data_IF_893913391732
#
_entry.id   IF_893913391732
#
_cell.length_a   1.000
_cell.length_b   1.000
_cell.length_c   1.000
_cell.angle_alpha   90.00
_cell.angle_beta   90.00
_cell.angle_gamma   90.00
#
_symmetry.space_group_name_H-M   'P 1'
#
loop_
_entity.id
_entity.type
_entity.pdbx_description
1 polymer ?
#
# COMPACT_ATOMS: atom_id res chain seq x y z
N UNK A 1 87.43 -6.39 3.70
CA UNK A 1 87.01 -7.34 2.87
C UNK A 1 85.69 -8.68 3.41
N UNK A 2 84.82 -9.02 2.83
CA UNK A 2 83.80 -9.13 2.78
C UNK A 2 83.60 -10.56 3.57
N UNK A 3 82.57 -10.28 4.80
CA UNK A 3 82.46 -11.75 5.41
C UNK A 3 80.90 -12.20 4.36
N UNK A 4 80.78 -13.74 4.26
CA UNK A 4 79.56 -14.02 3.99
C UNK A 4 78.62 -14.89 4.92
N UNK A 5 77.46 -14.57 5.55
CA UNK A 5 76.69 -15.27 6.29
C UNK A 5 75.35 -15.43 5.75
N UNK A 6 75.16 -16.52 5.66
CA UNK A 6 73.85 -17.68 5.15
C UNK A 6 72.39 -16.72 5.61
N UNK A 7 71.71 -17.11 4.45
CA UNK A 7 70.28 -17.44 4.05
C UNK A 7 69.61 -18.00 3.52
N UNK A 8 68.73 -18.97 4.23
CA UNK A 8 67.60 -18.81 4.15
C UNK A 8 66.59 -19.53 5.69
N UNK A 9 66.12 -19.14 6.29
CA UNK A 9 64.72 -19.94 6.83
C UNK A 9 63.50 -19.12 6.54
N UNK A 10 62.47 -19.55 6.14
CA UNK A 10 61.57 -19.37 6.11
C UNK A 10 60.30 -18.91 7.11
N UNK A 11 60.07 -18.31 7.57
CA UNK A 11 58.70 -17.67 8.52
C UNK A 11 57.70 -17.09 7.77
N UNK A 12 56.51 -17.73 7.53
CA UNK A 12 55.08 -16.74 6.95
C UNK A 12 54.47 -17.04 8.34
N UNK A 13 54.05 -15.91 8.38
CA UNK A 13 53.05 -15.14 9.34
C UNK A 13 51.74 -14.24 9.32
N UNK A 14 51.01 -14.46 8.75
CA UNK A 14 49.31 -14.40 9.12
C UNK A 14 49.63 -12.74 8.76
N UNK A 15 48.62 -12.39 7.58
CA UNK A 15 47.88 -11.06 7.17
C UNK A 15 46.38 -11.17 8.10
N UNK A 16 46.12 -10.36 9.19
CA UNK A 16 45.34 -10.47 9.42
C UNK A 16 43.64 -9.17 8.95
N UNK A 17 43.39 -9.44 7.69
CA UNK A 17 42.56 -8.58 7.02
C UNK A 17 41.51 -7.78 8.53
N UNK A 18 41.82 -6.48 8.27
CA UNK A 18 40.85 -5.99 9.06
C UNK A 18 39.54 -5.81 8.14
N UNK A 19 38.42 -6.38 8.40
CA UNK A 19 36.92 -6.05 7.78
C UNK A 19 36.67 -4.84 8.63
N UNK A 20 36.88 -3.74 7.50
CA UNK A 20 35.89 -2.72 8.11
C UNK A 20 34.65 -2.42 7.34
N UNK A 21 34.09 -2.84 8.14
CA UNK A 21 32.50 -2.98 8.41
C UNK A 21 32.26 -2.04 7.87
N UNK A 22 31.92 -1.83 6.43
CA UNK A 22 31.14 -0.57 5.55
C UNK A 22 29.41 -0.03 6.16
N UNK A 23 29.45 0.53 6.99
CA UNK A 23 28.45 0.96 7.76
C UNK A 23 27.59 1.41 6.29
N UNK A 24 26.43 1.09 5.80
CA UNK A 24 25.49 1.11 4.85
C UNK A 24 25.24 2.40 5.21
N UNK A 25 25.60 3.32 4.73
CA UNK A 25 24.63 4.65 4.96
C UNK A 25 22.90 4.73 4.60
N UNK A 26 22.06 3.94 5.47
CA UNK A 26 21.07 4.22 5.22
C UNK A 26 20.44 5.63 4.41
N UNK A 27 20.01 5.52 3.36
CA UNK A 27 19.89 6.57 2.28
C UNK A 27 19.17 7.40 3.16
N UNK A 28 19.78 9.14 3.07
CA UNK A 28 19.00 10.14 4.20
C UNK A 28 17.87 10.39 3.19
N UNK A 29 16.54 9.97 3.13
CA UNK A 29 15.26 10.31 2.54
C UNK A 29 14.49 11.58 3.15
N UNK A 30 13.90 11.82 2.72
CA UNK A 30 12.91 12.25 3.41
C UNK A 30 11.39 11.43 4.12
N UNK A 31 11.29 10.92 5.10
CA UNK A 31 10.70 10.38 5.64
C UNK A 31 9.07 10.85 6.08
N UNK A 32 8.80 12.04 5.38
CA UNK A 32 7.21 12.95 5.63
C UNK A 32 6.29 12.14 5.02
N UNK A 33 5.23 11.96 5.48
CA UNK A 33 3.66 11.52 4.63
C UNK A 33 2.51 12.10 5.52
N UNK A 34 1.76 11.78 4.32
CA UNK A 34 0.51 11.96 4.93
C UNK A 34 -0.49 11.36 5.82
N UNK A 35 -1.06 11.21 6.84
CA UNK A 35 -1.80 10.22 7.93
C UNK A 35 -2.93 10.54 7.40
N UNK A 36 -3.86 9.50 7.28
CA UNK A 36 -4.95 9.65 6.64
C UNK A 36 -6.22 8.46 7.62
N UNK A 37 -7.15 9.47 8.07
CA UNK A 37 -7.70 8.97 8.95
C UNK A 37 -9.34 8.43 8.06
N UNK A 38 -9.54 6.84 7.84
CA UNK A 38 -10.82 6.27 7.75
C UNK A 38 -11.39 5.21 8.21
N UNK A 39 -11.30 5.28 9.09
CA UNK A 39 -11.99 4.56 10.41
C UNK A 39 -13.30 4.26 11.26
N UNK A 40 -13.85 5.82 9.98
CA UNK A 40 -15.12 6.23 10.92
C UNK A 40 -15.34 6.66 12.48
N UNK A 41 -14.00 6.46 13.07
CA UNK A 41 -13.65 7.31 13.92
C UNK A 41 -12.65 8.58 14.51
N UNK A 42 -12.94 9.46 15.49
CA UNK A 42 -11.79 10.46 15.16
C UNK A 42 -10.05 10.25 15.91
N UNK A 43 -9.14 10.21 15.36
CA UNK A 43 -7.88 9.90 15.84
C UNK A 43 -7.58 11.59 16.90
N UNK A 44 -7.02 10.88 18.48
CA UNK A 44 -7.12 11.75 18.41
C UNK A 44 -5.53 12.05 19.47
N UNK A 45 -4.49 10.75 18.64
CA UNK A 45 -3.15 11.00 19.26
C UNK A 45 -2.08 10.17 18.02
N UNK A 46 -1.26 11.00 17.60
CA UNK A 46 -0.84 10.06 16.60
C UNK A 46 0.83 10.18 16.89
N UNK A 47 1.13 9.01 16.50
CA UNK A 47 2.66 8.99 16.90
C UNK A 47 3.50 8.44 15.75
N UNK A 48 4.65 8.97 15.71
CA UNK A 48 5.86 7.83 14.22
C UNK A 48 7.57 7.88 15.46
N UNK A 49 7.91 7.24 15.22
CA UNK A 49 9.28 6.93 15.40
C UNK A 49 9.94 5.50 14.29
N UNK A 50 11.40 5.98 14.36
CA UNK A 50 12.29 4.91 13.38
C UNK A 50 11.72 3.57 14.12
N UNK A 51 11.76 2.55 13.21
CA UNK A 51 11.59 1.01 13.81
C UNK A 51 12.67 0.58 14.41
N UNK A 52 13.98 1.21 14.56
CA UNK A 52 14.85 0.77 15.76
C UNK A 52 14.33 1.15 17.10
N UNK A 53 13.50 1.62 17.19
CA UNK A 53 13.64 2.19 18.01
C UNK A 53 12.08 1.68 18.88
N UNK A 54 12.45 1.82 20.15
CA UNK A 54 10.74 0.65 20.91
C UNK A 54 10.10 1.42 21.98
N UNK A 55 10.20 2.83 22.23
CA UNK A 55 9.87 4.05 22.69
C UNK A 55 9.11 4.96 21.52
N UNK A 56 8.01 5.04 22.13
CA UNK A 56 7.21 6.54 21.19
C UNK A 56 7.67 7.58 21.57
N UNK A 57 7.68 8.82 20.69
CA UNK A 57 7.72 10.02 21.00
C UNK A 57 6.86 10.79 21.48
N UNK A 58 6.81 12.52 20.78
CA UNK A 58 5.50 13.07 21.43
C UNK A 58 4.57 12.70 20.63
N UNK A 59 3.33 13.04 21.18
CA UNK A 59 2.48 13.58 19.97
C UNK A 59 2.11 14.16 19.00
N UNK A 60 1.79 14.02 17.80
CA UNK A 60 2.47 14.78 16.38
C UNK A 60 1.01 15.82 16.20
N UNK A 61 0.15 15.11 16.75
CA UNK A 61 -1.38 15.96 16.57
C UNK A 61 -1.27 17.30 17.14
N UNK A 62 -0.75 17.32 18.48
CA UNK A 62 -0.51 18.40 19.57
C UNK A 62 -1.79 18.01 20.38
N UNK A 63 -2.48 19.64 19.66
CA UNK A 63 -3.68 20.08 20.70
C UNK A 63 -4.87 19.74 19.67
N UNK A 64 -4.99 19.54 18.34
CA UNK A 64 -5.43 19.23 17.67
C UNK A 64 -5.97 17.68 17.57
N UNK A 65 -7.15 17.21 17.17
CA UNK A 65 -7.53 16.01 16.49
C UNK A 65 -8.06 15.99 14.81
N UNK A 66 -8.11 14.49 14.22
CA UNK A 66 -7.75 14.25 12.69
C UNK A 66 -9.32 13.22 13.06
N UNK A 67 -10.32 14.13 12.23
CA UNK A 67 -12.03 13.67 12.05
C UNK A 67 -11.91 12.67 11.15
N UNK A 68 -12.80 11.49 10.76
CA UNK A 68 -12.90 10.90 9.87
C UNK A 68 -13.26 11.51 8.92
N UNK A 69 -12.08 10.75 7.54
CA UNK A 69 -11.96 11.40 6.11
C UNK A 69 -10.80 12.51 6.31
N UNK A 70 -10.08 12.81 7.37
CA UNK A 70 -9.26 13.73 7.13
C UNK A 70 -7.92 13.33 7.01
N UNK A 71 -6.71 15.01 6.73
CA UNK A 71 -5.62 13.98 6.46
C UNK A 71 -4.97 14.69 7.22
N UNK A 72 -3.34 14.46 7.67
CA UNK A 72 -2.76 15.21 8.46
C UNK A 72 -1.32 15.16 7.62
N UNK A 73 -0.66 16.39 7.93
CA UNK A 73 0.60 16.04 7.18
C UNK A 73 2.09 15.87 8.21
N UNK A 74 2.10 14.58 8.40
CA UNK A 74 3.05 14.14 9.22
C UNK A 74 4.56 14.56 9.05
N UNK A 75 5.45 15.62 9.46
CA UNK A 75 6.49 16.28 8.82
C UNK A 75 7.52 15.52 9.69
N UNK A 76 8.59 14.47 9.40
CA UNK A 76 9.72 13.96 9.87
C UNK A 76 11.13 14.66 9.69
N UNK A 77 12.25 14.69 10.68
CA UNK A 77 13.22 15.11 10.22
C UNK A 77 14.17 14.10 8.92
N UNK A 78 14.97 14.94 8.07
CA UNK A 78 15.04 13.40 7.26
C UNK A 78 16.16 12.78 7.87
N UNK A 79 16.24 11.40 7.56
CA UNK A 79 16.53 10.34 8.23
C UNK A 79 16.07 8.98 7.77
N UNK A 80 16.25 8.34 8.55
CA UNK A 80 15.67 6.57 8.43
C UNK A 80 14.18 6.38 7.65
N UNK A 81 13.62 5.71 6.97
CA UNK A 81 12.94 5.66 5.94
C UNK A 81 11.95 4.69 6.30
N UNK A 82 12.40 3.58 7.03
CA UNK A 82 11.50 2.85 8.46
C UNK A 82 11.25 3.26 9.14
N UNK A 83 9.96 3.23 9.26
CA UNK A 83 9.15 4.02 10.74
C UNK A 83 7.46 3.42 11.01
N UNK A 84 7.87 3.11 12.36
CA UNK A 84 6.52 2.81 13.02
C UNK A 84 5.74 3.72 13.30
N UNK A 85 4.30 3.72 13.23
CA UNK A 85 3.37 4.70 13.07
C UNK A 85 2.23 4.06 14.32
N UNK A 86 1.98 4.99 14.72
CA UNK A 86 0.83 4.28 15.88
C UNK A 86 -0.06 5.50 15.81
N UNK A 87 -1.39 5.35 15.86
CA UNK A 87 -2.57 6.62 16.07
C UNK A 87 -3.83 5.60 17.40
N UNK A 88 -4.29 6.72 18.36
CA UNK A 88 -5.20 6.50 19.16
C UNK A 88 -6.16 7.03 18.75
N UNK A 89 -7.44 6.60 18.69
CA UNK A 89 -8.84 6.57 18.23
C UNK A 89 -9.57 7.10 19.65
N UNK A 90 -10.73 8.12 19.38
CA UNK A 90 -11.48 8.22 20.22
C UNK A 90 -11.97 7.02 21.21
N UNK A 91 -11.79 6.99 22.77
CA UNK A 91 -11.72 6.21 23.98
C UNK A 91 -10.81 5.31 23.85
N UNK A 92 -9.82 6.08 23.20
CA UNK A 92 -8.61 5.06 23.83
C UNK A 92 -8.01 4.09 23.07
N UNK A 93 -8.69 3.07 21.82
CA UNK A 93 -8.63 2.36 21.34
C UNK A 93 -7.13 2.81 20.19
N UNK A 94 -6.27 2.15 20.31
CA UNK A 94 -5.08 2.24 19.15
C UNK A 94 -4.77 0.94 18.15
N UNK A 95 -3.90 1.22 17.11
CA UNK A 95 -3.81 0.58 15.79
C UNK A 95 -2.45 1.19 15.74
N UNK A 96 -1.70 0.67 15.11
CA UNK A 96 -0.06 0.38 15.18
C UNK A 96 0.17 -0.03 13.13
N UNK A 97 0.76 0.48 12.63
CA UNK A 97 1.65 0.12 11.40
C UNK A 97 3.47 0.45 11.84
N UNK A 98 4.17 -1.43 11.69
CA UNK A 98 5.29 -1.22 12.29
C UNK A 98 5.64 -1.46 10.91
N UNK A 99 7.00 -1.10 10.85
CA UNK A 99 8.23 -1.15 9.59
C UNK A 99 7.89 -0.23 8.13
N UNK A 100 6.85 0.52 8.66
CA UNK A 100 6.45 1.06 7.47
C UNK A 100 8.18 1.84 6.09
N UNK A 101 8.11 1.81 5.17
CA UNK A 101 8.86 2.87 4.26
C UNK A 101 8.25 4.09 3.91
N UNK A 102 8.33 5.07 4.77
CA UNK A 102 7.66 6.30 4.30
C UNK A 102 8.56 7.09 3.42
N UNK A 103 9.43 6.91 3.27
CA UNK A 103 10.13 7.64 2.12
C UNK A 103 9.71 7.05 0.79
N UNK A 104 9.19 6.00 0.66
CA UNK A 104 8.37 5.41 -0.68
C UNK A 104 6.97 5.53 -0.62
N UNK A 105 6.36 6.37 0.48
CA UNK A 105 5.39 6.15 0.87
C UNK A 105 4.51 7.57 0.94
N UNK A 106 3.39 7.76 0.24
CA UNK A 106 3.29 9.43 0.28
C UNK A 106 2.03 9.45 1.30
N UNK A 107 1.17 8.36 1.61
CA UNK A 107 -0.14 8.40 2.86
C UNK A 107 0.07 7.02 2.94
N UNK A 108 -0.50 7.53 4.39
CA UNK A 108 -0.08 6.15 5.48
C UNK A 108 -1.99 6.39 6.35
N UNK A 109 -2.98 5.26 5.26
CA UNK A 109 -3.91 5.50 5.76
C UNK A 109 -4.65 4.14 7.11
N UNK A 110 -5.10 4.87 8.12
CA UNK A 110 -5.52 3.97 8.97
C UNK A 110 -7.21 4.15 9.21
N UNK A 111 -8.28 2.77 9.98
CA UNK A 111 -8.89 2.22 9.98
C UNK A 111 -9.27 1.36 8.66
N UNK A 112 -8.71 1.03 7.76
CA UNK A 112 -9.01 -0.07 6.84
C UNK A 112 -8.39 -1.23 7.84
N UNK A 113 -9.32 -2.15 7.96
CA UNK A 113 -8.82 -3.59 8.20
C UNK A 113 -7.85 -3.98 7.47
N UNK A 114 -6.51 -4.32 8.75
CA UNK A 114 -5.71 -4.83 7.52
C UNK A 114 -4.31 -4.12 6.76
N UNK A 115 -3.36 -3.59 7.13
CA UNK A 115 -1.85 -3.39 7.23
C UNK A 115 -1.36 -3.52 7.88
N UNK A 116 -1.06 -4.73 8.30
CA UNK A 116 0.56 -4.58 8.95
C UNK A 116 1.88 -4.83 7.89
N UNK A 117 2.23 -3.79 7.40
CA UNK A 117 3.60 -3.71 6.52
C UNK A 117 4.60 -5.00 7.10
N UNK A 118 4.73 -5.76 6.38
CA UNK A 118 6.05 -6.30 6.88
C UNK A 118 6.79 -7.06 5.11
N UNK A 119 7.69 -6.38 4.87
CA UNK A 119 8.25 -6.48 3.81
C UNK A 119 9.99 -7.32 3.98
N UNK A 120 9.97 -8.14 3.34
CA UNK A 120 11.19 -9.07 2.54
C UNK A 120 10.78 -9.27 0.93
N UNK A 121 11.64 -8.59 0.39
CA UNK A 121 13.40 -8.38 0.02
C UNK A 121 13.57 -9.17 -1.08
N UNK A 122 13.89 -8.80 -2.29
CA UNK A 122 14.63 -8.70 -3.29
C UNK A 122 14.63 -9.86 -4.14
N UNK A 123 15.01 -9.70 -5.79
CA UNK A 123 15.50 -10.38 -6.51
C UNK A 123 15.04 -11.67 -6.69
N UNK A 124 14.78 -11.65 -8.27
CA UNK A 124 14.84 -12.85 -9.32
C UNK A 124 13.28 -12.71 -10.55
N UNK A 125 13.66 -12.34 -11.55
CA UNK A 125 13.28 -12.32 -13.08
C UNK A 125 12.33 -13.60 -13.12
N UNK A 126 11.06 -13.91 -13.85
CA UNK A 126 9.88 -14.68 -14.44
C UNK A 126 9.11 -15.35 -13.73
N UNK A 127 8.24 -15.36 -14.33
CA UNK A 127 6.85 -16.13 -14.15
C UNK A 127 5.65 -16.12 -13.20
N UNK A 128 4.66 -15.09 -13.99
CA UNK A 128 3.15 -14.91 -13.35
C UNK A 128 2.46 -15.72 -12.42
N UNK A 129 2.64 -16.04 -11.17
CA UNK A 129 1.69 -17.02 -10.20
C UNK A 129 1.16 -16.00 -8.94
N UNK A 130 -0.41 -16.21 -8.95
CA UNK A 130 -1.06 -15.31 -8.52
C UNK A 130 -0.28 -14.81 -6.94
N UNK A 131 -0.72 -13.73 -6.36
CA UNK A 131 -0.41 -13.88 -5.18
C UNK A 131 -1.39 -14.33 -4.47
N UNK A 132 -1.75 -14.67 -3.37
CA UNK A 132 -3.01 -14.99 -2.51
C UNK A 132 -3.61 -13.69 -2.38
N UNK A 133 -4.62 -13.16 -2.99
CA UNK A 133 -4.94 -12.12 -3.06
C UNK A 133 -5.92 -11.69 -1.60
N UNK A 134 -5.36 -10.44 -1.41
CA UNK A 134 -6.59 -10.51 -0.25
C UNK A 134 -7.52 -10.38 -0.24
N UNK A 135 -8.73 -11.14 1.03
CA UNK A 135 -10.15 -11.71 0.56
C UNK A 135 -11.07 -10.43 1.61
N UNK A 136 -11.91 -10.70 0.70
CA UNK A 136 -13.01 -9.40 1.71
C UNK A 136 -14.02 -9.29 1.10
N UNK A 137 -15.08 -8.06 1.24
CA UNK A 137 -16.22 -7.82 0.36
C UNK A 137 -16.04 -7.27 -0.81
N UNK A 138 -15.92 -7.71 -1.75
CA UNK A 138 -15.61 -6.89 -2.79
C UNK A 138 -17.10 -5.85 -3.71
N UNK A 139 -17.44 -6.02 -2.90
CA UNK A 139 -19.60 -5.36 -3.57
C UNK A 139 -18.57 -3.66 -3.17
N UNK A 140 -19.30 -3.11 -4.86
CA UNK A 140 -19.13 -1.45 -4.74
C UNK A 140 -20.18 -0.77 -5.65
N UNK A 141 -19.73 0.29 -5.69
CA UNK A 141 -21.03 1.04 -6.44
C UNK A 141 -20.69 1.33 -7.90
N UNK A 142 -21.14 1.18 -8.81
CA UNK A 142 -21.31 1.45 -10.42
C UNK A 142 -21.31 3.21 -10.19
N UNK A 143 -20.64 3.81 -11.20
CA UNK A 143 -20.18 5.55 -11.34
C UNK A 143 -20.29 5.62 -12.63
N UNK A 144 -21.38 5.69 -13.25
CA UNK A 144 -21.67 6.20 -14.75
C UNK A 144 -21.26 7.97 -15.12
N UNK A 145 -19.62 7.86 -15.50
CA UNK A 145 -19.77 9.04 -15.91
C UNK A 145 -19.61 9.60 -16.96
N UNK A 146 -19.96 8.63 -17.80
CA UNK A 146 -19.91 8.71 -19.52
C UNK A 146 -20.88 9.90 -19.39
N UNK A 147 -21.12 9.82 -21.06
CA UNK A 147 -22.45 10.12 -21.86
C UNK A 147 -23.37 9.16 -22.30
N UNK A 148 -22.80 8.14 -21.97
CA UNK A 148 -23.39 6.07 -22.49
C UNK A 148 -24.16 5.77 -21.85
N UNK A 149 -25.07 4.98 -21.71
CA UNK A 149 -26.04 4.31 -21.13
C UNK A 149 -25.27 3.20 -21.16
N UNK A 150 -24.94 2.69 -19.42
CA UNK A 150 -24.48 1.51 -19.46
C UNK A 150 -25.63 0.18 -19.29
N UNK A 151 -25.48 -0.11 -19.92
CA UNK A 151 -26.15 -1.72 -20.26
C UNK A 151 -25.73 -3.15 -19.56
N UNK A 152 -24.80 -3.52 -19.45
CA UNK A 152 -24.24 -4.72 -19.01
C UNK A 152 -23.35 -4.38 -18.10
N UNK A 153 -22.85 -4.97 -16.89
CA UNK A 153 -21.60 -5.00 -16.24
C UNK A 153 -21.03 -6.45 -15.58
N UNK A 154 -19.75 -6.57 -16.04
CA UNK A 154 -19.13 -7.75 -15.15
C UNK A 154 -17.98 -7.50 -14.83
N UNK A 155 -18.17 -8.32 -13.69
CA UNK A 155 -16.87 -8.18 -12.60
C UNK A 155 -16.59 -9.53 -11.82
N UNK A 156 -14.99 -10.37 -12.44
CA UNK A 156 -14.34 -11.07 -12.12
C UNK A 156 -12.99 -11.27 -11.15
N UNK A 157 -12.79 -12.15 -10.81
CA UNK A 157 -11.38 -11.70 -9.75
C UNK A 157 -10.33 -11.42 -11.17
N UNK A 158 -9.26 -10.55 -11.02
CA UNK A 158 -8.55 -10.23 -12.18
C UNK A 158 -7.59 -12.00 -13.00
N UNK A 159 -7.64 -12.71 -11.16
CA UNK A 159 -7.02 -14.18 -11.75
C UNK A 159 -7.97 -15.10 -12.67
N UNK A 160 -8.98 -14.76 -12.86
CA UNK A 160 -9.93 -15.72 -13.73
C UNK A 160 -10.14 -15.00 -15.18
N UNK A 161 -9.69 -15.97 -16.08
CA UNK A 161 -10.10 -15.61 -17.57
C UNK A 161 -10.81 -15.46 -17.61
N UNK A 162 -12.06 -15.69 -17.40
CA UNK A 162 -13.72 -15.67 -17.04
C UNK A 162 -14.53 -14.53 -16.55
N UNK A 163 -14.85 -13.71 -17.41
CA UNK A 163 -15.71 -12.33 -17.15
C UNK A 163 -17.35 -13.06 -16.39
N UNK A 164 -17.36 -13.90 -16.42
CA UNK A 164 -18.73 -14.61 -15.75
C UNK A 164 -19.89 -13.89 -16.57
N UNK A 165 -21.27 -13.96 -15.32
CA UNK A 165 -22.67 -13.14 -15.57
C UNK A 165 -22.68 -11.68 -15.34
N UNK A 166 -23.62 -11.09 -15.88
CA UNK A 166 -24.25 -9.70 -16.32
C UNK A 166 -24.77 -9.13 -14.60
N UNK A 167 -23.71 -8.17 -14.15
CA UNK A 167 -24.63 -7.99 -12.56
C UNK A 167 -25.31 -7.04 -12.58
N UNK A 168 -25.97 -6.44 -13.73
CA UNK A 168 -26.89 -5.28 -13.99
C UNK A 168 -28.34 -6.16 -14.17
N UNK A 169 -28.28 -7.27 -14.40
CA UNK A 169 -29.63 -8.22 -15.09
C UNK A 169 -30.49 -7.14 -15.92
N UNK A 170 -31.44 -7.02 -15.92
CA UNK A 170 -32.19 -6.03 -16.80
C UNK A 170 -32.10 -4.01 -16.22
N UNK A 171 -31.58 -4.08 -15.06
CA UNK A 171 -31.45 -2.56 -14.95
C UNK A 171 -30.00 -2.11 -15.95
N UNK A 172 -30.29 -0.99 -16.20
CA UNK A 172 -29.29 -0.18 -16.97
C UNK A 172 -29.21 1.05 -16.18
N UNK A 173 -27.52 1.65 -16.61
CA UNK A 173 -27.24 3.03 -16.24
C UNK A 173 -26.95 3.99 -16.84
N UNK A 174 -28.07 4.70 -16.36
CA UNK A 174 -27.86 6.36 -17.39
C UNK A 174 -26.69 6.91 -17.12
N UNK A 175 -25.98 8.07 -17.82
CA UNK A 175 -25.17 9.10 -18.06
C UNK A 175 -25.48 9.97 -16.49
N UNK A 176 -24.39 10.07 -15.76
CA UNK A 176 -24.66 10.44 -14.21
C UNK A 176 -24.93 9.75 -12.96
N UNK A 177 -25.70 8.11 -13.60
CA UNK A 177 -26.30 7.65 -12.85
C UNK A 177 -25.11 6.61 -11.83
N UNK A 178 -25.62 6.27 -10.95
CA UNK A 178 -24.96 4.90 -9.85
C UNK A 178 -25.84 4.17 -9.61
N UNK A 179 -24.80 2.64 -9.18
CA UNK A 179 -26.17 1.58 -9.10
C UNK A 179 -25.23 0.89 -8.61
N UNK A 180 -25.33 -0.23 -6.88
CA UNK A 180 -25.34 -0.92 -6.63
C UNK A 180 -24.83 -2.64 -6.95
N UNK A 181 -23.72 -2.64 -6.94
CA UNK A 181 -23.03 -4.20 -7.60
C UNK A 181 -22.42 -4.88 -5.96
N UNK A 182 -23.30 -6.22 -5.95
CA UNK A 182 -22.91 -6.78 -4.74
C UNK A 182 -22.54 -8.18 -5.40
N UNK A 183 -21.19 -8.80 -5.05
CA UNK A 183 -20.49 -9.37 -5.05
C UNK A 183 -20.37 -10.03 -3.82
N UNK A 184 -20.08 -11.93 -3.81
CA UNK A 184 -20.09 -12.70 -2.72
C UNK A 184 -18.48 -12.13 -2.19
N UNK A 185 -18.11 -12.46 -0.70
CA UNK A 185 -17.29 -12.04 -0.04
C UNK A 185 -15.93 -13.28 -0.64
N UNK A 186 -14.70 -12.79 -0.83
CA UNK A 186 -13.81 -13.56 -1.72
C UNK A 186 -12.74 -12.92 -2.14
N UNK A 187 -11.96 -13.13 -3.51
CA UNK A 187 -10.80 -12.06 -3.81
C UNK A 187 -10.93 -10.38 -3.54
N UNK A 188 -10.07 -9.35 -3.56
CA UNK A 188 -10.47 -8.38 -3.59
C UNK A 188 -9.99 -7.20 -4.48
N UNK A 189 -8.65 -7.99 -5.49
CA UNK A 189 -8.30 -8.24 -7.20
C UNK A 189 -9.55 -8.09 -8.18
N UNK A 190 -9.90 -7.20 -8.94
CA UNK A 190 -11.05 -7.51 -9.90
C UNK A 190 -10.79 -7.01 -11.16
N UNK A 191 -11.15 -7.46 -12.15
CA UNK A 191 -11.24 -6.84 -13.21
C UNK A 191 -12.68 -6.46 -13.55
N UNK A 192 -13.14 -5.37 -14.01
CA UNK A 192 -14.68 -4.80 -14.32
C UNK A 192 -14.65 -4.19 -15.75
N UNK A 193 -15.58 -5.21 -16.47
CA UNK A 193 -16.42 -4.60 -18.00
C UNK A 193 -17.40 -3.82 -17.65
N UNK A 194 -17.58 -2.71 -18.59
CA UNK A 194 -18.91 -2.34 -18.53
C UNK A 194 -19.08 -2.46 -20.51
N UNK A 195 -20.34 -2.77 -20.70
CA UNK A 195 -20.62 -2.14 -22.32
C UNK A 195 -22.12 -1.83 -21.76
N UNK A 196 -21.91 -0.45 -22.95
CA UNK A 196 -23.16 0.28 -23.56
C UNK A 196 -23.96 0.34 -24.38
N UNK A 197 -24.81 0.57 -24.53
CA UNK A 197 -25.93 0.33 -25.22
C UNK A 197 -25.68 0.37 -26.62
N UNK A 198 -25.09 1.10 -26.94
CA UNK A 198 -24.10 0.97 -28.20
C UNK A 198 -23.35 -0.09 -28.86
N UNK A 199 -23.59 -0.88 -28.03
CA UNK A 199 -22.48 -2.33 -28.17
C UNK A 199 -20.96 -1.98 -27.62
N UNK A 200 -20.30 -0.69 -27.78
CA UNK A 200 -18.72 -0.44 -27.17
C UNK A 200 -18.77 -0.93 -25.73
N UNK A 201 -17.52 -0.79 -25.14
CA UNK A 201 -17.32 -1.63 -24.14
C UNK A 201 -15.72 -0.85 -23.38
N UNK A 202 -16.10 -0.64 -22.28
CA UNK A 202 -14.29 -0.25 -21.12
C UNK A 202 -14.52 -1.17 -20.13
N UNK A 203 -13.31 -1.39 -19.74
CA UNK A 203 -12.50 -1.93 -19.06
C UNK A 203 -11.65 -1.61 -18.31
N UNK A 204 -11.46 -1.87 -16.94
CA UNK A 204 -10.70 -1.12 -15.69
C UNK A 204 -10.01 -2.80 -14.78
N UNK A 205 -8.80 -3.11 -14.92
CA UNK A 205 -8.02 -4.41 -14.62
C UNK A 205 -7.67 -3.65 -13.67
N UNK A 206 -7.24 -5.09 -12.32
CA UNK A 206 -6.94 -5.60 -10.88
C UNK A 206 -6.98 -3.99 -9.97
N UNK A 207 -8.39 -3.39 -9.68
CA UNK A 207 -9.15 -2.39 -8.94
C UNK A 207 -8.95 -3.73 -7.42
N UNK A 208 -8.38 -2.93 -6.55
CA UNK A 208 -8.88 -3.53 -5.30
C UNK A 208 -10.36 -3.14 -4.84
N UNK A 209 -11.22 -3.76 -5.27
CA UNK A 209 -12.56 -3.52 -4.97
C UNK A 209 -12.88 -3.59 -3.08
N UNK A 210 -12.18 -4.35 -2.47
CA UNK A 210 -12.02 -4.46 -0.74
C UNK A 210 -11.75 -2.94 -0.62
N UNK A 211 -10.87 -2.04 -1.45
CA UNK A 211 -10.50 -0.63 -0.66
C UNK A 211 -10.78 0.41 -1.20
N UNK A 212 -12.06 -0.08 -2.39
CA UNK A 212 -12.76 1.37 -2.83
C UNK A 212 -14.58 1.23 -2.89
N UNK A 213 -15.11 2.01 -2.89
CA UNK A 213 -16.21 1.86 -2.47
C UNK A 213 -16.91 2.14 -3.38
N UNK A 214 -16.58 2.81 -5.01
CA UNK A 214 -17.10 3.22 -6.19
C UNK A 214 -16.06 2.88 -7.11
N UNK A 215 -16.66 2.10 -8.37
CA UNK A 215 -15.81 2.20 -9.53
C UNK A 215 -16.25 2.91 -10.82
N UNK A 216 -15.68 4.33 -11.61
CA UNK A 216 -15.86 5.20 -11.88
C UNK A 216 -15.65 5.31 -13.35
N UNK A 217 -16.32 5.17 -14.78
CA UNK A 217 -16.27 4.73 -15.74
C UNK A 217 -16.68 6.39 -16.27
N UNK A 218 -15.39 7.70 -16.22
CA UNK A 218 -15.12 8.88 -16.82
C UNK A 218 -15.84 9.17 -18.09
N UNK A 219 -15.99 10.14 -18.82
CA UNK A 219 -15.83 10.34 -20.03
C UNK A 219 -14.61 10.62 -20.64
N UNK A 220 -14.67 9.78 -21.32
CA UNK A 220 -13.32 9.96 -22.01
C UNK A 220 -13.55 10.68 -23.81
N UNK A 221 -13.31 11.50 -24.27
CA UNK A 221 -13.41 12.84 -24.84
C UNK A 221 -12.96 12.49 -26.17
#
# INVERSE_FOLDING_TARGET
>A
MRLPTSRQGALALAFIAGLSGQALAQGQGNPSFNLVNRSGQTIEQAYASSAQQSTWGRDLLGNDVLQNGGTFAVRLPAGQCTNDIRVVYEGGRSEERRGVDTCRTNEVVFGQAGQGQGQRGADGKRGGAAQPGRSGNPSFNLVNRTNKTISVLRASPASDSNWGEDRLGNATVAPGGRFAIRLPAGECNYDVRVEYENRSAEEVHGVDLCSVSDVTFPDRG
#
